data_IF_178953796795
#
_entry.id   IF_178953796795
#
_cell.length_a   1.000
_cell.length_b   1.000
_cell.length_c   1.000
_cell.angle_alpha   90.00
_cell.angle_beta   90.00
_cell.angle_gamma   90.00
#
_symmetry.space_group_name_H-M   'P 1'
#
loop_
_entity.id
_entity.type
_entity.pdbx_description
1 polymer ?
#
# COMPACT_ATOMS: atom_id res chain seq x y z
N UNK A 1 37.49 32.97 31.43
CA UNK A 1 36.06 31.84 31.72
C UNK A 1 36.15 30.99 30.58
N UNK A 2 36.55 29.88 30.96
CA UNK A 2 36.55 29.14 29.97
C UNK A 2 34.83 28.77 29.93
N UNK A 3 34.06 28.87 29.04
CA UNK A 3 32.26 28.73 28.18
C UNK A 3 32.26 26.81 29.00
N UNK A 4 32.02 26.61 29.81
CA UNK A 4 31.90 25.36 30.03
C UNK A 4 30.22 24.71 29.42
N UNK A 5 29.64 23.50 28.61
CA UNK A 5 28.52 23.25 27.99
C UNK A 5 27.97 22.90 29.47
N UNK A 6 28.22 22.71 30.19
CA UNK A 6 27.43 22.14 32.03
C UNK A 6 26.78 23.78 31.98
N UNK A 7 27.77 24.87 32.16
CA UNK A 7 27.19 26.41 33.13
C UNK A 7 25.65 26.71 31.98
N UNK A 8 25.17 26.26 30.51
CA UNK A 8 24.14 26.56 30.05
C UNK A 8 22.70 26.23 31.01
N UNK A 9 21.69 26.82 30.42
CA UNK A 9 20.16 26.78 31.18
C UNK A 9 19.95 24.96 30.41
N UNK A 10 19.19 24.83 31.45
CA UNK A 10 18.68 23.32 30.66
C UNK A 10 17.83 23.58 29.19
N UNK A 11 16.86 24.36 29.15
CA UNK A 11 16.35 24.68 28.13
C UNK A 11 16.81 25.33 26.85
N UNK A 12 18.27 25.65 27.04
CA UNK A 12 19.25 25.39 25.66
C UNK A 12 19.71 25.15 25.62
N UNK A 13 20.19 23.95 26.52
CA UNK A 13 20.63 22.42 26.23
C UNK A 13 19.66 21.74 25.68
N UNK A 14 18.30 21.70 25.79
CA UNK A 14 17.27 20.70 25.01
C UNK A 14 16.86 21.54 23.70
N UNK A 15 17.29 22.62 23.45
CA UNK A 15 17.10 23.50 21.98
C UNK A 15 18.20 22.54 21.42
N UNK A 16 19.56 22.74 22.08
CA UNK A 16 21.04 22.19 21.06
C UNK A 16 20.32 20.42 20.94
N UNK A 17 19.81 19.96 21.86
CA UNK A 17 19.43 18.57 21.28
C UNK A 17 18.61 17.98 20.10
N UNK A 18 17.93 18.92 19.95
CA UNK A 18 16.88 19.03 19.03
C UNK A 18 17.40 19.24 17.82
N UNK A 19 18.70 19.45 17.53
CA UNK A 19 19.40 19.61 16.21
C UNK A 19 20.19 18.66 16.47
N UNK A 20 20.44 17.34 17.43
CA UNK A 20 21.59 16.52 16.98
C UNK A 20 20.91 14.73 16.62
N UNK A 21 21.50 14.56 15.54
CA UNK A 21 21.21 13.21 15.15
C UNK A 21 21.08 11.99 16.64
N UNK A 22 20.89 10.74 16.38
CA UNK A 22 20.56 9.31 17.37
C UNK A 22 22.44 9.32 17.98
N UNK A 23 23.08 9.38 16.70
CA UNK A 23 24.60 9.53 17.13
C UNK A 23 24.99 10.04 17.69
N UNK A 24 25.19 11.29 17.74
CA UNK A 24 25.17 12.67 18.26
C UNK A 24 24.13 12.46 19.74
N UNK A 25 23.16 12.28 20.01
CA UNK A 25 23.03 12.22 21.11
C UNK A 25 23.27 11.06 22.50
N UNK A 26 24.07 9.44 21.24
CA UNK A 26 24.38 8.48 22.19
C UNK A 26 26.12 9.17 22.64
N UNK A 27 26.53 10.32 21.59
CA UNK A 27 28.27 10.69 22.04
C UNK A 27 27.97 11.68 23.34
N UNK A 28 27.23 12.47 23.40
CA UNK A 28 27.12 13.28 24.31
C UNK A 28 26.53 12.82 25.44
N UNK A 29 25.76 11.86 25.70
CA UNK A 29 25.07 10.90 26.75
C UNK A 29 26.31 9.92 27.25
N UNK A 30 27.71 9.82 26.57
CA UNK A 30 28.50 9.02 26.84
C UNK A 30 29.86 10.04 27.71
N UNK A 31 29.52 11.58 27.57
CA UNK A 31 30.59 12.58 27.95
C UNK A 31 30.59 12.33 29.99
N UNK A 32 29.34 12.67 30.55
CA UNK A 32 29.24 12.97 31.76
C UNK A 32 27.92 12.50 31.99
N UNK A 33 27.74 12.29 33.65
CA UNK A 33 26.61 11.97 34.35
C UNK A 33 25.64 13.19 34.20
N UNK A 34 25.42 14.20 34.23
CA UNK A 34 24.77 14.97 34.29
C UNK A 34 24.20 15.21 32.39
N UNK A 35 25.18 15.11 31.32
CA UNK A 35 24.53 14.88 30.13
C UNK A 35 23.57 13.94 29.95
N UNK A 36 24.30 12.85 30.34
CA UNK A 36 23.36 11.54 30.35
C UNK A 36 22.02 11.38 30.77
N UNK A 37 21.53 11.55 32.10
CA UNK A 37 20.57 12.18 32.35
C UNK A 37 19.77 13.38 31.55
N UNK A 38 20.37 14.73 31.40
CA UNK A 38 19.44 15.04 30.94
C UNK A 38 19.20 14.59 29.09
N UNK A 39 19.75 14.28 28.54
CA UNK A 39 19.04 13.62 27.26
C UNK A 39 18.27 12.23 27.45
N UNK A 40 18.42 11.69 28.76
CA UNK A 40 17.35 10.41 28.81
C UNK A 40 16.17 11.71 29.23
N UNK A 41 16.03 12.53 30.11
CA UNK A 41 15.11 13.13 30.86
C UNK A 41 14.24 13.82 29.19
N UNK A 42 15.05 14.36 28.35
CA UNK A 42 14.55 15.48 27.63
C UNK A 42 14.91 15.17 26.03
N UNK A 43 15.94 14.85 25.85
CA UNK A 43 17.01 14.86 24.88
C UNK A 43 15.43 13.88 23.77
N UNK A 44 15.60 12.39 24.17
CA UNK A 44 15.60 11.57 23.06
C UNK A 44 13.56 12.00 22.90
N UNK A 45 12.80 12.66 23.35
CA UNK A 45 11.33 13.15 24.01
C UNK A 45 11.40 14.07 22.13
N UNK A 46 12.56 15.34 22.79
CA UNK A 46 12.30 16.23 21.65
C UNK A 46 12.87 15.93 20.59
N UNK A 47 13.65 14.74 20.36
CA UNK A 47 14.44 14.20 19.13
C UNK A 47 13.30 13.89 18.56
N UNK A 48 12.35 12.65 18.92
CA UNK A 48 11.06 12.47 18.36
C UNK A 48 9.88 13.33 18.02
N UNK A 49 10.19 14.75 18.74
CA UNK A 49 8.41 15.36 18.73
C UNK A 49 9.26 16.21 16.67
N UNK A 50 10.71 16.19 17.09
CA UNK A 50 11.16 16.50 15.85
C UNK A 50 10.74 15.70 14.23
N UNK A 51 10.93 14.29 14.89
CA UNK A 51 11.48 13.33 13.85
C UNK A 51 10.42 12.33 14.41
N UNK A 52 9.01 12.34 14.11
CA UNK A 52 8.12 11.41 14.72
C UNK A 52 7.96 10.02 14.13
N UNK A 53 7.68 9.11 14.85
CA UNK A 53 7.86 7.60 14.15
C UNK A 53 7.47 7.80 13.11
N UNK A 54 7.46 7.10 11.90
CA UNK A 54 7.15 7.15 10.83
C UNK A 54 5.64 5.94 10.94
N UNK A 55 4.38 5.51 10.70
CA UNK A 55 3.61 5.21 10.48
C UNK A 55 3.52 3.38 9.79
N UNK A 56 3.31 2.57 10.84
CA UNK A 56 3.40 1.36 10.91
C UNK A 56 2.52 0.39 11.36
N UNK A 57 2.07 -0.33 11.20
CA UNK A 57 0.70 -0.81 11.94
C UNK A 57 1.56 -2.23 12.60
N UNK A 58 2.53 -3.28 12.24
CA UNK A 58 2.84 -3.91 12.73
C UNK A 58 3.56 -3.48 14.10
N UNK A 59 3.91 -2.23 14.24
CA UNK A 59 4.60 -1.71 15.31
C UNK A 59 3.96 -1.14 16.30
N UNK A 60 2.49 -0.44 15.70
CA UNK A 60 1.68 0.30 16.98
C UNK A 60 1.84 -0.24 18.15
N UNK A 61 1.43 -1.60 18.64
CA UNK A 61 1.26 -2.04 20.06
C UNK A 61 2.43 -1.96 20.67
N UNK A 62 3.61 -2.10 19.97
CA UNK A 62 4.89 -2.70 20.41
C UNK A 62 5.72 -1.08 20.70
N UNK A 63 5.29 0.24 19.78
CA UNK A 63 5.65 1.48 20.51
C UNK A 63 4.81 1.99 21.42
N UNK A 64 3.95 1.79 21.65
CA UNK A 64 2.99 2.12 23.04
C UNK A 64 4.06 1.75 24.28
N UNK A 65 4.78 0.23 24.33
CA UNK A 65 5.29 -0.03 25.61
C UNK A 65 6.72 0.62 25.47
N UNK A 66 7.47 1.17 24.19
CA UNK A 66 8.68 1.49 24.36
C UNK A 66 8.93 2.90 25.29
N UNK A 67 10.01 3.17 25.42
CA UNK A 67 10.54 4.29 25.74
C UNK A 67 11.31 5.21 24.18
N UNK A 68 11.41 6.71 24.69
CA UNK A 68 11.08 7.42 23.59
C UNK A 68 13.14 7.37 22.79
N UNK A 69 13.54 6.91 24.02
CA UNK A 69 15.04 6.11 23.27
C UNK A 69 15.12 5.10 22.48
N UNK A 70 14.53 3.94 23.08
CA UNK A 70 14.60 2.70 22.45
C UNK A 70 13.34 2.87 20.82
N UNK A 71 12.40 3.95 21.10
CA UNK A 71 11.84 3.95 19.54
C UNK A 71 13.02 4.81 18.52
N UNK A 72 13.50 5.87 19.35
CA UNK A 72 14.26 6.19 18.46
C UNK A 72 15.59 5.78 17.67
N UNK A 73 15.85 4.68 18.44
CA UNK A 73 17.13 3.60 18.24
C UNK A 73 16.47 2.70 17.17
N UNK A 74 15.49 2.18 17.42
CA UNK A 74 14.73 1.05 15.96
C UNK A 74 14.62 2.09 14.98
N UNK A 75 14.26 2.99 15.25
CA UNK A 75 14.10 3.96 13.77
C UNK A 75 15.08 4.09 13.12
N UNK A 76 16.49 4.57 13.70
CA UNK A 76 17.91 5.19 13.13
C UNK A 76 18.41 3.58 13.20
N UNK A 77 18.32 2.29 13.45
CA UNK A 77 18.46 1.08 12.69
C UNK A 77 18.54 0.85 11.66
N UNK A 78 16.58 0.77 11.30
CA UNK A 78 16.04 0.29 10.39
C UNK A 78 16.26 1.40 9.70
N UNK A 79 16.62 2.59 9.39
CA UNK A 79 17.23 3.48 7.98
C UNK A 79 18.31 3.47 7.52
N UNK A 80 19.30 3.03 8.69
CA UNK A 80 20.93 2.29 8.37
C UNK A 80 20.14 1.23 7.63
N UNK A 81 19.50 0.35 7.93
CA UNK A 81 19.22 -1.20 7.27
C UNK A 81 18.51 -0.66 5.66
N UNK A 82 17.38 0.00 5.54
CA UNK A 82 17.27 0.49 4.40
C UNK A 82 18.45 0.94 3.55
N UNK A 83 19.11 1.70 3.72
CA UNK A 83 20.02 2.73 2.91
C UNK A 83 21.44 1.86 2.32
N UNK A 84 21.85 0.66 3.25
CA UNK A 84 22.54 -0.42 3.36
C UNK A 84 21.66 -1.80 2.68
N UNK A 85 20.80 -1.79 2.31
CA UNK A 85 20.02 -2.74 2.17
C UNK A 85 20.15 -4.03 2.95
N UNK A 86 20.76 -3.88 4.20
CA UNK A 86 20.00 -5.31 4.86
C UNK A 86 19.02 -5.35 5.71
N UNK A 87 18.42 -6.61 5.29
CA UNK A 87 17.23 -7.02 5.72
C UNK A 87 17.47 -8.98 6.54
N UNK A 88 15.89 -8.99 6.82
CA UNK A 88 15.81 -10.50 7.16
C UNK A 88 14.97 -10.80 5.91
N UNK A 89 15.05 -11.78 5.08
CA UNK A 89 13.72 -12.56 4.52
C UNK A 89 13.74 -13.66 5.51
N UNK A 90 11.90 -13.34 5.79
CA UNK A 90 11.66 -15.23 6.03
C UNK A 90 10.43 -15.63 5.71
N UNK A 91 9.74 -16.51 5.48
CA UNK A 91 8.61 -16.89 5.10
C UNK A 91 7.82 -17.24 6.50
N UNK A 92 6.23 -16.67 6.49
CA UNK A 92 5.13 -16.69 7.79
C UNK A 92 4.72 -18.09 7.17
N UNK A 93 4.95 -18.66 6.45
CA UNK A 93 4.15 -19.87 6.61
C UNK A 93 4.76 -21.18 5.83
N UNK A 94 4.64 -22.29 5.83
CA UNK A 94 5.14 -23.50 5.10
C UNK A 94 4.56 -23.36 3.21
N UNK A 95 5.55 -23.78 2.31
CA UNK A 95 4.49 -23.90 0.79
C UNK A 95 3.17 -24.29 0.81
N UNK A 96 2.42 -24.11 0.33
CA UNK A 96 0.86 -24.44 -0.27
C UNK A 96 0.86 -25.62 -0.95
N UNK A 97 0.31 -26.68 -1.01
CA UNK A 97 0.11 -27.60 -1.73
C UNK A 97 -0.12 -27.43 -2.94
N UNK A 98 -0.54 -26.56 -3.85
CA UNK A 98 -1.47 -26.47 -4.84
C UNK A 98 -0.55 -24.52 -5.10
N UNK A 99 -0.85 -24.72 -6.09
CA UNK A 99 -0.43 -22.63 -6.58
C UNK A 99 -1.42 -22.37 -6.64
N UNK A 100 -1.78 -21.05 -5.99
CA UNK A 100 -2.91 -20.14 -5.83
C UNK A 100 -2.55 -18.80 -6.29
N UNK A 101 -3.54 -18.01 -6.20
CA UNK A 101 -3.22 -16.75 -6.56
C UNK A 101 -4.00 -16.07 -4.86
N UNK A 102 -2.94 -16.06 -3.92
CA UNK A 102 -3.53 -15.64 -2.50
C UNK A 102 -3.65 -14.05 -2.55
N UNK A 103 -3.63 -13.22 -1.73
CA UNK A 103 -3.96 -11.98 -1.42
C UNK A 103 -3.91 -11.62 0.25
N UNK A 104 -3.33 -10.47 0.73
CA UNK A 104 -3.27 -10.49 1.99
C UNK A 104 -3.98 -8.80 2.15
N UNK A 105 -3.57 -8.67 3.80
CA UNK A 105 -4.50 -7.05 4.13
C UNK A 105 -3.66 -6.39 5.30
N UNK A 106 -3.42 -6.20 5.81
CA UNK A 106 -2.86 -5.27 7.11
C UNK A 106 -3.53 -4.40 7.87
N UNK A 107 -3.46 -4.33 8.87
CA UNK A 107 -3.75 -3.33 10.10
C UNK A 107 -2.99 -3.46 11.15
N UNK A 108 -3.26 -2.51 12.70
CA UNK A 108 -2.70 -2.34 13.23
C UNK A 108 -2.91 -3.71 14.47
N UNK A 109 -3.50 -4.66 13.71
CA UNK A 109 -4.04 -5.45 14.82
C UNK A 109 -2.98 -6.83 14.71
N UNK A 110 -3.39 -7.04 13.13
CA UNK A 110 -2.80 -8.10 12.32
C UNK A 110 -2.73 -8.31 11.37
N UNK A 111 -1.89 -9.11 10.55
CA UNK A 111 -1.90 -9.57 9.09
C UNK A 111 -2.74 -10.41 8.85
N UNK A 112 -3.60 -10.58 7.92
CA UNK A 112 -4.68 -10.96 7.41
C UNK A 112 -4.12 -11.78 5.97
N UNK A 113 -3.76 -12.83 6.07
CA UNK A 113 -3.76 -14.00 4.34
C UNK A 113 -4.81 -14.58 4.23
N UNK A 114 -5.04 -14.46 3.03
CA UNK A 114 -6.03 -15.29 2.38
C UNK A 114 -5.77 -16.43 1.46
N UNK A 115 -5.89 -17.50 1.11
CA UNK A 115 -4.99 -18.24 0.18
C UNK A 115 -6.06 -19.40 0.03
N UNK A 116 -6.71 -19.55 -1.28
CA UNK A 116 -8.00 -20.69 -1.87
C UNK A 116 -9.21 -19.75 -1.16
N UNK A 117 -10.19 -20.68 -0.21
CA UNK A 117 -11.02 -20.15 0.79
C UNK A 117 -10.70 -20.32 2.08
N UNK A 118 -9.25 -20.31 2.45
CA UNK A 118 -8.57 -20.02 3.90
C UNK A 118 -8.11 -18.51 4.28
N UNK A 119 -8.31 -18.65 5.70
CA UNK A 119 -8.03 -17.02 5.75
C UNK A 119 -6.98 -17.30 7.26
N UNK A 120 -5.95 -17.33 7.39
CA UNK A 120 -4.96 -17.25 7.90
C UNK A 120 -4.46 -15.96 8.67
N UNK A 121 -4.80 -15.72 10.03
CA UNK A 121 -4.58 -14.39 10.55
C UNK A 121 -2.90 -14.76 11.44
N UNK A 122 -2.32 -13.52 11.22
CA UNK A 122 -1.07 -12.95 12.28
C UNK A 122 -0.58 -12.13 13.26
N UNK A 123 -0.86 -12.69 14.31
CA UNK A 123 -0.89 -11.38 15.10
C UNK A 123 0.77 -10.71 15.45
N UNK A 124 0.63 -9.23 15.63
CA UNK A 124 1.36 -8.47 15.73
C UNK A 124 1.78 -8.28 17.57
N UNK A 125 2.76 -9.04 18.02
CA UNK A 125 3.10 -8.90 19.36
C UNK A 125 3.54 -7.64 19.80
N UNK A 126 3.59 -7.58 21.37
CA UNK A 126 4.52 -6.18 22.00
C UNK A 126 4.96 -7.19 23.64
N UNK A 127 5.90 -6.25 24.27
CA UNK A 127 6.59 -5.42 23.47
C UNK A 127 7.69 -5.61 22.38
N UNK A 128 8.05 -7.00 22.10
CA UNK A 128 8.82 -7.16 20.85
C UNK A 128 8.18 -7.31 19.57
N UNK A 129 8.42 -6.65 18.71
CA UNK A 129 7.92 -6.68 17.45
C UNK A 129 7.96 -8.00 16.32
N UNK A 130 7.51 -9.27 16.93
CA UNK A 130 7.50 -10.53 16.29
C UNK A 130 6.05 -10.59 15.68
N UNK A 131 5.96 -11.50 14.93
CA UNK A 131 4.82 -12.08 13.80
C UNK A 131 4.65 -13.30 14.49
N UNK A 132 2.82 -13.92 15.07
CA UNK A 132 3.11 -14.75 14.74
C UNK A 132 1.59 -15.35 14.04
N UNK A 133 1.69 -16.40 13.73
CA UNK A 133 0.43 -17.27 13.41
C UNK A 133 -0.71 -17.56 14.68
N UNK A 134 -1.70 -17.18 14.49
CA UNK A 134 -2.69 -16.71 15.63
C UNK A 134 -3.75 -17.96 15.33
N UNK A 135 -4.10 -18.11 14.18
CA UNK A 135 -5.69 -18.89 13.55
C UNK A 135 -5.56 -18.93 12.23
N UNK A 136 -6.27 -19.52 11.85
CA UNK A 136 -6.61 -20.33 10.50
C UNK A 136 -8.21 -20.54 10.73
N UNK A 137 -8.97 -20.20 9.34
CA UNK A 137 -10.16 -20.45 9.38
C UNK A 137 -10.71 -20.67 7.92
N UNK A 138 -11.72 -21.80 7.33
CA UNK A 138 -12.36 -22.22 5.95
C UNK A 138 -13.27 -21.39 5.96
N UNK A 139 -13.43 -20.33 4.87
CA UNK A 139 -15.14 -20.14 4.42
C UNK A 139 -16.01 -20.40 3.90
N UNK A 140 -15.38 -21.35 3.65
CA UNK A 140 -16.26 -22.85 2.79
C UNK A 140 -15.62 -23.94 3.24
N UNK A 141 -17.37 -25.28 3.53
CA UNK A 141 -16.64 -26.92 3.54
C UNK A 141 -16.49 -26.88 1.98
N UNK A 142 -16.57 -26.37 0.73
CA UNK A 142 -16.45 -26.80 -0.52
C UNK A 142 -15.29 -26.06 -0.64
N UNK A 143 -14.50 -26.79 -1.22
CA UNK A 143 -13.02 -26.30 -1.90
C UNK A 143 -13.54 -26.12 -3.35
N UNK A 144 -13.95 -25.32 -3.38
CA UNK A 144 -13.97 -24.78 -5.13
C UNK A 144 -13.29 -23.76 -5.85
N UNK A 145 -13.07 -23.44 -7.18
CA UNK A 145 -12.33 -22.06 -6.97
C UNK A 145 -13.62 -21.17 -7.44
N UNK A 146 -14.58 -21.27 -7.43
CA UNK A 146 -15.52 -20.24 -6.97
C UNK A 146 -16.00 -19.19 -5.73
N UNK A 147 -15.30 -20.37 -4.77
CA UNK A 147 -15.18 -19.63 -3.14
C UNK A 147 -13.87 -19.18 -2.98
N UNK A 148 -12.66 -19.21 -3.67
CA UNK A 148 -11.57 -18.78 -3.78
C UNK A 148 -11.82 -17.13 -3.38
N UNK A 149 -11.06 -16.98 -2.31
CA UNK A 149 -11.21 -15.67 -1.97
C UNK A 149 -9.92 -14.60 -2.72
N UNK A 150 -10.17 -13.58 -3.59
CA UNK A 150 -9.67 -12.94 -4.40
C UNK A 150 -9.07 -11.87 -3.89
N UNK A 151 -9.61 -11.00 -2.91
CA UNK A 151 -9.64 -9.29 -2.52
C UNK A 151 -9.87 -9.59 -1.04
N UNK A 152 -9.09 -8.84 -0.04
CA UNK A 152 -9.44 -8.18 0.83
C UNK A 152 -9.30 -6.85 1.21
N UNK A 153 -9.69 -6.32 2.30
CA UNK A 153 -10.00 -5.06 2.38
C UNK A 153 -9.75 -4.45 3.70
N UNK A 154 -9.08 -4.02 4.42
CA UNK A 154 -9.23 -3.66 5.89
C UNK A 154 -10.57 -2.23 5.96
N UNK A 155 -10.96 -2.23 7.27
CA UNK A 155 -11.82 -1.48 7.73
C UNK A 155 -11.49 -0.66 8.61
N UNK A 156 -12.13 0.63 8.91
CA UNK A 156 -11.55 1.34 10.21
C UNK A 156 -11.59 0.47 11.48
N UNK A 157 -12.52 -0.41 12.13
CA UNK A 157 -12.25 -1.53 12.76
C UNK A 157 -11.34 -2.58 12.67
N UNK A 158 -10.22 -2.52 13.43
CA UNK A 158 -9.38 -3.25 12.98
C UNK A 158 -9.27 -4.97 13.21
N UNK A 159 -10.27 -5.35 13.82
CA UNK A 159 -11.60 -6.27 13.92
C UNK A 159 -12.28 -6.60 12.53
N UNK A 160 -12.54 -5.76 12.03
CA UNK A 160 -13.58 -6.37 10.90
C UNK A 160 -12.52 -5.94 9.16
N UNK A 161 -12.55 -7.16 8.89
CA UNK A 161 -12.45 -7.33 7.18
C UNK A 161 -13.59 -7.61 6.20
N UNK A 162 -13.20 -7.33 4.98
CA UNK A 162 -14.44 -7.05 4.27
C UNK A 162 -13.55 -8.35 3.11
N UNK A 163 -13.97 -9.45 2.64
CA UNK A 163 -13.85 -10.22 2.03
C UNK A 163 -14.38 -10.55 0.29
N UNK A 164 -13.57 -10.48 -0.69
CA UNK A 164 -14.25 -10.77 -2.01
C UNK A 164 -14.07 -12.03 -2.43
N UNK A 165 -14.56 -12.77 -2.98
CA UNK A 165 -15.24 -14.11 -3.79
C UNK A 165 -14.63 -14.36 -5.00
N UNK A 166 -14.28 -15.17 -5.47
CA UNK A 166 -14.29 -15.24 -7.13
C UNK A 166 -16.08 -15.86 -7.75
N UNK A 167 -17.03 -16.29 -6.50
CA UNK A 167 -18.63 -16.24 -7.35
C UNK A 167 -18.84 -15.05 -6.74
N UNK A 168 -18.63 -13.33 -6.91
CA UNK A 168 -19.33 -12.70 -6.55
C UNK A 168 -19.99 -12.10 -5.57
N UNK A 169 -19.45 -13.04 -4.07
CA UNK A 169 -19.92 -12.54 -2.93
C UNK A 169 -19.10 -11.54 -2.45
N UNK A 170 -19.24 -10.85 -1.26
CA UNK A 170 -18.56 -9.72 -0.70
C UNK A 170 -19.31 -9.87 0.48
N UNK A 171 -18.25 -10.59 1.71
CA UNK A 171 -18.24 -11.26 2.65
C UNK A 171 -18.02 -10.00 3.76
N UNK A 172 -18.48 -9.59 4.85
CA UNK A 172 -17.88 -8.95 6.24
C UNK A 172 -17.97 -10.08 6.89
N UNK A 173 -16.67 -10.54 7.63
CA UNK A 173 -15.75 -11.34 8.31
C UNK A 173 -15.59 -10.07 9.55
N UNK A 174 -15.60 -10.94 10.75
CA UNK A 174 -15.53 -10.36 11.97
C UNK A 174 -14.68 -11.21 12.61
N UNK A 175 -13.23 -10.52 13.39
CA UNK A 175 -12.36 -11.55 14.05
C UNK A 175 -12.07 -11.35 15.79
N UNK A 176 -13.18 -12.11 16.74
CA UNK A 176 -13.35 -11.86 17.91
C UNK A 176 -12.32 -12.71 18.64
N UNK A 177 -11.43 -11.44 19.42
CA UNK A 177 -10.42 -12.01 20.58
C UNK A 177 -11.30 -12.96 21.64
N UNK A 178 -10.73 -13.77 21.70
CA UNK A 178 -11.57 -14.66 22.99
C UNK A 178 -10.83 -14.89 23.76
N UNK A 179 -11.12 -15.46 25.02
CA UNK A 179 -10.16 -15.77 26.08
C UNK A 179 -9.70 -17.29 25.95
N UNK A 180 -10.09 -17.74 24.87
CA UNK A 180 -9.53 -19.33 24.15
C UNK A 180 -7.92 -18.99 23.58
N UNK A 181 -7.45 -20.38 23.07
CA UNK A 181 -6.13 -19.87 22.78
C UNK A 181 -6.06 -19.72 21.51
N UNK A 182 -7.40 -19.26 20.97
CA UNK A 182 -7.17 -19.10 19.21
C UNK A 182 -9.04 -17.99 19.25
N UNK A 183 -8.08 -16.67 18.19
CA UNK A 183 -9.68 -16.00 18.32
C UNK A 183 -10.41 -16.71 17.27
N UNK A 184 -11.76 -16.30 17.38
CA UNK A 184 -13.04 -16.91 16.62
C UNK A 184 -13.39 -15.63 15.28
N UNK A 185 -13.91 -16.51 14.21
CA UNK A 185 -14.03 -15.79 13.20
C UNK A 185 -16.17 -15.64 13.05
N UNK A 186 -16.46 -14.62 13.12
CA UNK A 186 -17.72 -14.43 12.64
C UNK A 186 -18.06 -14.25 10.99
N UNK A 187 -18.68 -14.86 10.27
CA UNK A 187 -18.38 -14.30 8.68
C UNK A 187 -20.59 -14.07 8.32
N UNK A 188 -20.36 -12.73 7.84
CA UNK A 188 -21.89 -12.27 7.34
C UNK A 188 -21.53 -11.70 5.99
N UNK A 189 -22.15 -12.65 5.10
CA UNK A 189 -22.29 -12.34 3.67
C UNK A 189 -23.27 -10.64 3.21
N UNK A 190 -22.39 -9.91 3.03
CA UNK A 190 -22.95 -8.37 3.16
C UNK A 190 -23.36 -8.20 1.56
N UNK A 191 -23.00 -8.62 0.81
CA UNK A 191 -23.35 -7.85 -0.82
C UNK A 191 -23.00 -9.33 -1.82
N UNK A 192 -23.88 -9.57 -2.70
CA UNK A 192 -23.74 -10.23 -4.20
C UNK A 192 -23.73 -9.36 -5.49
N UNK A 193 -22.43 -9.55 -5.73
CA UNK A 193 -22.17 -9.15 -7.40
C UNK A 193 -23.23 -9.81 -8.20
N UNK A 194 -23.07 -9.61 -9.36
CA UNK A 194 -23.92 -10.60 -10.31
C UNK A 194 -23.25 -11.15 -11.25
N UNK A 195 -23.06 -12.31 -10.77
CA UNK A 195 -22.13 -13.35 -11.53
C UNK A 195 -20.85 -13.42 -11.98
N UNK A 196 -20.19 -12.13 -11.20
CA UNK A 196 -18.42 -11.81 -11.90
C UNK A 196 -18.13 -11.89 -10.37
N UNK A 197 -16.79 -12.20 -10.65
CA UNK A 197 -15.74 -12.45 -9.90
C UNK A 197 -15.26 -11.13 -9.39
N UNK A 198 -15.42 -11.00 -7.76
CA UNK A 198 -14.70 -9.63 -6.96
C UNK A 198 -13.23 -9.63 -7.34
N UNK A 199 -12.18 -8.49 -7.99
CA UNK A 199 -11.24 -8.63 -8.94
C UNK A 199 -10.34 -8.27 -7.87
N UNK A 200 -10.90 -6.62 -7.29
CA UNK A 200 -9.94 -5.42 -5.95
C UNK A 200 -11.21 -5.42 -5.20
N UNK A 201 -11.11 -5.08 -4.24
CA UNK A 201 -11.86 -4.12 -3.07
C UNK A 201 -10.71 -2.92 -2.11
N UNK A 202 -11.63 -1.92 -2.24
CA UNK A 202 -10.46 -0.85 -1.80
C UNK A 202 -11.36 -0.41 -0.45
N UNK A 203 -11.07 -0.01 0.55
CA UNK A 203 -11.87 0.41 1.83
C UNK A 203 -11.44 1.33 2.17
N UNK A 204 -11.70 3.38 2.14
CA UNK A 204 -11.25 4.17 2.93
C UNK A 204 -12.52 5.02 3.64
N UNK A 205 -12.52 5.60 4.93
CA UNK A 205 -13.30 5.52 5.98
C UNK A 205 -14.81 5.21 5.43
N UNK A 206 -15.89 5.12 5.41
CA UNK A 206 -17.00 3.90 5.72
C UNK A 206 -17.62 3.91 4.32
N UNK A 207 -16.78 4.21 2.67
CA UNK A 207 -16.28 3.30 1.65
C UNK A 207 -15.68 2.44 1.04
N UNK A 208 -16.89 1.24 0.49
CA UNK A 208 -16.13 -0.02 -0.10
C UNK A 208 -16.49 0.15 -1.32
N UNK A 209 -15.21 0.37 -2.37
CA UNK A 209 -15.15 0.19 -3.68
C UNK A 209 -14.96 -1.24 -3.87
N UNK A 210 -15.97 -2.32 -4.70
CA UNK A 210 -15.51 -3.64 -5.28
C UNK A 210 -15.61 -2.81 -6.51
N UNK A 211 -14.87 -3.62 -7.25
CA UNK A 211 -14.63 -3.85 -8.84
C UNK A 211 -14.47 -5.25 -9.30
N UNK A 212 -15.22 -5.58 -10.11
CA UNK A 212 -16.09 -7.03 -10.71
C UNK A 212 -14.34 -7.15 -11.78
N UNK A 213 -14.29 -8.56 -12.36
CA UNK A 213 -13.53 -9.05 -13.18
C UNK A 213 -13.75 -8.36 -14.88
N UNK A 214 -14.89 -8.10 -15.24
CA UNK A 214 -15.61 -7.93 -16.10
C UNK A 214 -15.32 -6.35 -16.20
N UNK A 215 -15.08 -5.66 -14.88
CA UNK A 215 -15.09 -4.13 -14.85
C UNK A 215 -16.15 -3.31 -14.79
N UNK A 216 -16.98 -4.09 -13.54
CA UNK A 216 -18.29 -3.22 -12.82
C UNK A 216 -17.36 -3.22 -11.88
N UNK A 217 -17.35 -1.48 -11.30
CA UNK A 217 -16.89 -0.70 -10.09
C UNK A 217 -18.06 -0.39 -9.26
N UNK A 218 -18.68 -1.07 -8.51
CA UNK A 218 -19.29 -0.10 -7.70
C UNK A 218 -18.87 0.42 -6.07
N UNK A 219 -19.36 1.50 -6.04
CA UNK A 219 -19.45 2.23 -4.66
C UNK A 219 -20.78 2.44 -3.47
N UNK A 220 -19.99 1.83 -2.67
CA UNK A 220 -20.91 1.54 -1.45
C UNK A 220 -20.44 2.48 -0.16
N UNK A 221 -21.71 2.82 0.51
CA UNK A 221 -21.29 3.67 2.15
C UNK A 221 -21.98 2.30 3.00
N UNK A 222 -20.81 2.13 3.68
CA UNK A 222 -20.85 0.82 4.89
C UNK A 222 -21.68 1.33 5.92
N UNK A 223 -21.80 2.88 6.19
CA UNK A 223 -22.78 3.18 7.44
C UNK A 223 -23.96 3.22 7.03
N UNK A 224 -24.68 3.15 5.85
CA UNK A 224 -25.95 2.86 4.85
C UNK A 224 -26.18 1.47 3.94
N UNK A 225 -25.84 0.40 4.38
CA UNK A 225 -26.24 -0.77 2.90
C UNK A 225 -27.06 -0.56 2.42
N UNK A 226 -28.37 0.06 2.41
CA UNK A 226 -29.42 -0.13 2.10
C UNK A 226 -29.91 0.93 1.05
N UNK A 227 -29.69 2.01 0.69
CA UNK A 227 -29.47 2.99 0.18
C UNK A 227 -28.95 3.97 -0.77
N UNK A 228 -27.60 3.99 -0.92
CA UNK A 228 -27.21 4.32 -1.53
C UNK A 228 -25.28 3.72 -2.51
N UNK A 229 -25.73 2.89 -3.30
CA UNK A 229 -24.73 2.49 -4.59
C UNK A 229 -24.36 3.45 -5.29
N UNK A 230 -23.22 3.65 -5.94
CA UNK A 230 -23.02 3.96 -7.42
C UNK A 230 -22.23 3.19 -8.07
N UNK A 231 -22.78 2.60 -9.32
CA UNK A 231 -21.99 1.73 -10.08
C UNK A 231 -21.79 2.39 -11.54
N UNK A 232 -20.48 2.68 -12.38
CA UNK A 232 -20.01 2.30 -13.83
C UNK A 232 -19.30 1.05 -14.31
N UNK A 233 -19.70 1.00 -15.88
CA UNK A 233 -19.02 0.10 -16.12
C UNK A 233 -18.14 0.67 -16.89
N UNK A 234 -16.87 -0.15 -16.93
CA UNK A 234 -15.27 0.46 -17.69
C UNK A 234 -15.14 -0.37 -18.91
N UNK A 235 -16.14 -1.21 -19.06
CA UNK A 235 -16.18 -1.70 -20.71
C UNK A 235 -14.48 -2.86 -21.14
N UNK A 236 -14.11 -3.25 -19.87
CA UNK A 236 -12.29 -3.70 -19.82
C UNK A 236 -12.35 -4.32 -18.69
N UNK A 237 -11.92 -5.73 -18.94
CA UNK A 237 -11.35 -6.51 -18.00
C UNK A 237 -10.24 -5.95 -17.05
N UNK A 238 -10.82 -5.67 -15.57
CA UNK A 238 -10.27 -4.92 -14.38
C UNK A 238 -9.22 -6.07 -13.90
N UNK A 239 -8.71 -4.77 -13.27
CA UNK A 239 -7.41 -5.90 -12.28
C UNK A 239 -7.29 -5.44 -10.68
N UNK A 240 -7.24 -3.98 -10.64
CA UNK A 240 -7.25 -3.47 -9.59
C UNK A 240 -8.03 -2.51 -9.18
N UNK A 241 -8.09 -1.80 -7.97
CA UNK A 241 -9.32 -0.01 -8.09
C UNK A 241 -8.34 0.38 -6.76
N UNK A 242 -8.43 1.34 -6.34
CA UNK A 242 -7.82 2.23 -5.70
C UNK A 242 -9.23 3.10 -5.49
N UNK A 243 -9.06 3.56 -3.80
CA UNK A 243 -10.19 4.48 -3.37
C UNK A 243 -8.90 5.63 -2.32
N UNK A 244 -9.78 6.66 -3.34
CA UNK A 244 -9.00 7.91 -2.51
C UNK A 244 -9.85 9.16 -1.82
N UNK A 245 -10.76 9.28 -1.08
CA UNK A 245 -11.70 10.34 0.00
C UNK A 245 -11.12 11.03 0.42
N UNK A 246 -9.68 10.89 0.47
CA UNK A 246 -9.08 12.08 1.41
C UNK A 246 -8.87 12.82 0.32
N UNK A 247 -8.52 12.92 -1.00
CA UNK A 247 -7.90 13.85 -1.94
C UNK A 247 -8.68 15.03 -1.73
N UNK A 248 -8.14 16.51 -2.41
CA UNK A 248 -9.22 17.63 -2.69
C UNK A 248 -10.29 17.42 -3.70
N UNK A 249 -10.04 16.51 -4.18
CA UNK A 249 -11.25 15.95 -5.15
C UNK A 249 -11.03 14.33 -4.90
N UNK A 250 -12.04 14.03 -4.33
CA UNK A 250 -12.10 12.70 -4.54
C UNK A 250 -12.13 12.26 -5.46
N UNK A 251 -11.77 10.49 -5.51
CA UNK A 251 -11.51 9.78 -6.77
C UNK A 251 -11.67 8.10 -6.32
N UNK A 252 -11.69 7.72 -7.96
CA UNK A 252 -11.46 6.10 -8.08
C UNK A 252 -10.52 6.29 -8.94
N UNK A 253 -9.41 5.29 -8.93
CA UNK A 253 -8.74 4.52 -10.04
C UNK A 253 -8.67 3.03 -10.07
N UNK A 254 -8.89 2.99 -11.54
CA UNK A 254 -9.01 1.81 -12.01
C UNK A 254 -7.94 1.47 -13.29
N UNK A 255 -7.41 -0.40 -12.68
CA UNK A 255 -6.32 -0.80 -13.49
C UNK A 255 -7.17 -1.58 -14.33
N UNK A 256 -6.95 -1.44 -16.07
CA UNK A 256 -7.72 -2.21 -17.11
C UNK A 256 -6.61 -2.71 -17.55
N UNK A 257 -7.23 -4.10 -18.82
CA UNK A 257 -6.74 -4.21 -19.65
C UNK A 257 -7.18 -3.55 -20.92
N UNK A 258 -6.75 -2.38 -21.22
CA UNK A 258 -7.18 -1.79 -22.76
C UNK A 258 -6.65 -0.43 -23.37
N UNK A 259 -6.23 0.01 -24.04
CA UNK A 259 -5.76 1.22 -24.57
C UNK A 259 -5.78 2.21 -23.97
N UNK A 260 -6.71 2.35 -22.54
CA UNK A 260 -6.50 3.44 -21.79
C UNK A 260 -6.19 2.76 -20.14
N UNK A 261 -5.48 1.77 -20.10
CA UNK A 261 -5.11 1.06 -18.73
C UNK A 261 -4.99 1.59 -17.99
N UNK A 262 -5.32 2.72 -17.23
CA UNK A 262 -5.40 3.62 -16.14
C UNK A 262 -6.38 4.44 -16.09
N UNK A 263 -7.63 4.52 -15.49
CA UNK A 263 -9.03 5.28 -15.62
C UNK A 263 -9.08 6.06 -14.22
N UNK A 264 -8.95 7.07 -14.08
CA UNK A 264 -9.90 8.09 -12.71
C UNK A 264 -11.46 8.60 -13.13
N UNK A 265 -11.79 7.90 -11.78
CA UNK A 265 -13.15 8.76 -11.94
C UNK A 265 -13.73 9.48 -10.71
N UNK A 266 -13.67 11.13 -10.55
CA UNK A 266 -14.46 11.81 -9.96
C UNK A 266 -15.57 11.32 -8.55
N UNK A 267 -15.19 11.06 -7.84
CA UNK A 267 -16.67 11.09 -6.72
C UNK A 267 -17.07 12.36 -6.79
N UNK A 268 -18.25 12.73 -6.34
CA UNK A 268 -19.21 13.11 -6.03
C UNK A 268 -19.29 13.73 -4.32
N UNK A 269 -19.96 14.61 -3.64
CA UNK A 269 -20.26 14.78 -2.38
C UNK A 269 -20.78 13.70 -1.45
N UNK A 270 -22.00 12.98 -2.44
CA UNK A 270 -22.61 11.89 -2.10
C UNK A 270 -22.36 10.38 -2.25
N UNK A 271 -21.37 10.90 -2.07
CA UNK A 271 -20.46 9.16 -2.45
C UNK A 271 -20.70 8.62 -3.82
N UNK A 272 -21.66 9.02 -4.93
CA UNK A 272 -21.70 8.68 -6.07
C UNK A 272 -20.66 8.67 -7.00
N UNK A 273 -20.62 8.01 -8.40
CA UNK A 273 -19.71 8.70 -9.39
C UNK A 273 -20.21 9.49 -9.98
N UNK A 274 -19.23 10.81 -10.98
CA UNK A 274 -19.35 11.44 -11.28
C UNK A 274 -19.64 10.73 -12.76
N UNK A 275 -20.29 11.25 -13.71
CA UNK A 275 -21.00 10.66 -14.92
C UNK A 275 -19.88 10.99 -15.99
N UNK A 276 -19.36 12.50 -15.80
CA UNK A 276 -17.83 13.04 -17.08
C UNK A 276 -16.64 12.93 -16.95
N UNK A 277 -16.83 12.35 -15.71
CA UNK A 277 -14.56 12.72 -15.44
C UNK A 277 -14.45 11.35 -15.58
N UNK A 278 -14.18 11.16 -16.56
CA UNK A 278 -12.77 10.77 -16.96
C UNK A 278 -11.37 10.80 -17.32
N UNK A 279 -10.35 10.71 -16.65
CA UNK A 279 -9.12 10.74 -16.79
C UNK A 279 -8.33 9.99 -17.32
N UNK A 280 -8.20 9.78 -18.69
CA UNK A 280 -6.94 8.39 -18.80
C UNK A 280 -5.54 8.93 -18.87
N UNK A 281 -5.30 7.67 -18.12
CA UNK A 281 -3.71 7.64 -17.93
C UNK A 281 -3.45 6.71 -19.07
N UNK A 282 -2.01 8.24 -20.05
CA UNK A 282 -1.30 6.56 -21.35
C UNK A 282 -0.03 6.86 -21.29
N UNK A 283 0.57 5.54 -21.81
CA UNK A 283 1.54 5.63 -22.11
C UNK A 283 2.03 6.80 -23.15
N UNK A 284 3.21 7.06 -23.47
CA UNK A 284 3.60 8.12 -24.79
C UNK A 284 3.03 7.62 -25.90
N UNK A 285 2.43 8.42 -26.59
CA UNK A 285 1.56 8.51 -27.83
C UNK A 285 1.93 7.67 -28.62
N UNK A 286 3.17 6.91 -29.22
CA UNK A 286 3.49 6.80 -30.19
C UNK A 286 3.24 5.25 -30.34
N UNK A 287 2.65 4.54 -29.06
CA UNK A 287 2.57 3.09 -29.57
C UNK A 287 1.10 3.07 -29.08
N UNK A 288 -0.04 2.34 -30.06
CA UNK A 288 -1.35 2.05 -30.28
C UNK A 288 -1.63 0.38 -29.13
N UNK A 289 -0.52 0.26 -28.96
CA UNK A 289 -0.65 -1.45 -28.30
C UNK A 289 -1.17 -1.26 -26.78
N UNK A 290 -2.56 -2.21 -26.62
CA UNK A 290 -3.28 -2.39 -25.74
C UNK A 290 -2.15 -2.71 -24.30
N UNK A 291 -2.38 -2.19 -23.15
CA UNK A 291 -1.48 -2.97 -22.07
C UNK A 291 -2.59 -3.06 -21.24
N UNK A 292 -1.76 -3.28 -20.01
CA UNK A 292 -2.90 -3.37 -18.40
C UNK A 292 -2.02 -2.74 -17.49
N UNK A 293 -2.97 -2.38 -16.56
CA UNK A 293 -2.38 -1.71 -15.30
C UNK A 293 -2.69 -2.54 -14.07
N UNK A 294 -1.97 -3.30 -13.09
CA UNK A 294 -2.22 -4.29 -12.48
C UNK A 294 -2.29 -3.81 -11.17
N UNK A 295 -1.67 -3.45 -10.79
CA UNK A 295 -1.60 -2.72 -9.34
C UNK A 295 -1.98 -0.80 -9.39
N UNK A 296 -2.05 -0.68 -8.04
CA UNK A 296 -2.37 1.09 -8.01
C UNK A 296 -1.79 1.23 -6.16
N UNK A 297 -1.18 1.91 -6.09
CA UNK A 297 -0.69 2.43 -4.28
C UNK A 297 -0.51 4.11 -4.35
N UNK A 298 -0.84 4.35 -3.27
CA UNK A 298 -0.68 5.81 -2.91
C UNK A 298 0.90 6.04 -2.26
N UNK A 299 1.20 7.46 -2.52
CA UNK A 299 2.50 7.46 -2.10
C UNK A 299 1.92 7.52 0.33
N UNK A 300 3.08 7.36 0.90
CA UNK A 300 2.80 7.66 2.23
C UNK A 300 2.97 8.62 3.00
N UNK A 301 1.91 9.33 4.03
CA UNK A 301 1.75 10.53 4.42
C UNK A 301 3.18 11.21 4.78
N UNK A 302 4.10 9.96 4.81
CA UNK A 302 5.22 10.56 5.44
C UNK A 302 6.89 10.59 4.00
N UNK A 303 5.77 10.52 2.91
CA UNK A 303 6.62 10.50 1.64
C UNK A 303 7.35 11.52 1.28
N UNK A 304 8.41 11.71 1.55
CA UNK A 304 9.97 12.61 1.35
C UNK A 304 9.74 13.33 0.10
N UNK A 305 8.92 12.76 -1.05
CA UNK A 305 8.78 13.20 -2.10
C UNK A 305 7.47 13.48 -2.95
N UNK A 306 6.33 13.58 -1.49
CA UNK A 306 5.25 14.32 -1.33
C UNK A 306 4.20 13.61 -1.01
N UNK A 307 3.71 13.99 0.13
CA UNK A 307 3.23 13.11 0.87
C UNK A 307 1.24 13.56 0.63
N UNK A 308 0.93 13.81 -0.86
CA UNK A 308 -0.38 14.02 -0.99
C UNK A 308 -0.88 13.04 -1.65
N UNK A 309 -1.84 13.11 -1.25
CA UNK A 309 -3.11 11.85 -1.80
C UNK A 309 -3.71 11.83 -3.27
N UNK A 310 -2.90 12.98 -3.91
CA UNK A 310 -3.32 13.15 -5.60
C UNK A 310 -1.75 12.56 -6.30
N UNK A 311 -1.03 12.23 -5.41
CA UNK A 311 0.02 10.92 -6.12
C UNK A 311 -0.34 9.63 -6.18
N UNK A 312 -0.10 9.02 -7.20
CA UNK A 312 -0.06 7.36 -7.41
C UNK A 312 0.63 6.78 -7.95
N UNK A 313 0.94 6.14 -7.44
CA UNK A 313 1.98 4.85 -8.00
C UNK A 313 1.14 3.66 -8.84
N UNK A 314 1.26 3.34 -10.23
CA UNK A 314 0.66 2.30 -10.64
C UNK A 314 2.00 1.28 -11.37
N UNK A 315 1.44 0.00 -11.33
CA UNK A 315 2.41 -1.64 -11.57
C UNK A 315 1.91 -1.59 -12.86
N UNK A 316 2.27 -2.17 -13.81
CA UNK A 316 2.21 -2.40 -15.78
C UNK A 316 2.21 -3.79 -16.12
N UNK A 317 1.79 -4.18 -17.08
CA UNK A 317 1.75 -5.45 -18.03
C UNK A 317 3.55 -4.88 -18.99
N UNK A 318 4.34 -4.07 -19.39
CA UNK A 318 5.40 -3.96 -19.35
C UNK A 318 6.44 -3.63 -18.60
N UNK A 319 6.60 -4.14 -17.44
CA UNK A 319 7.58 -4.60 -16.31
C UNK A 319 7.92 -2.97 -15.70
N UNK A 320 7.27 -1.64 -15.79
CA UNK A 320 7.27 -0.41 -15.21
C UNK A 320 6.29 -0.08 -14.53
N UNK A 321 6.79 0.72 -13.52
CA UNK A 321 5.98 1.17 -12.65
C UNK A 321 6.30 2.70 -12.74
N UNK A 322 5.05 3.36 -12.59
CA UNK A 322 5.26 4.98 -13.18
C UNK A 322 4.51 5.65 -11.76
N UNK A 323 4.80 7.11 -11.49
CA UNK A 323 4.56 7.80 -10.46
C UNK A 323 3.48 8.60 -11.40
N UNK A 324 2.33 9.36 -11.19
CA UNK A 324 1.58 10.23 -11.43
C UNK A 324 0.69 11.34 -10.14
N UNK A 325 1.14 12.39 -10.66
CA UNK A 325 0.77 13.51 -10.05
C UNK A 325 -0.61 14.00 -10.40
N UNK A 326 -1.46 13.82 -10.15
CA UNK A 326 -3.06 14.26 -10.75
C UNK A 326 -3.20 15.74 -10.32
N UNK A 327 -2.67 16.40 -9.99
CA UNK A 327 -2.46 18.34 -9.75
C UNK A 327 -1.75 18.59 -11.32
N UNK A 328 -0.36 17.66 -12.25
CA UNK A 328 0.14 18.19 -13.17
C UNK A 328 -1.12 17.60 -14.58
N UNK A 329 -1.93 18.24 -14.63
CA UNK A 329 -2.53 18.02 -15.87
C UNK A 329 -1.53 18.42 -16.81
N UNK A 330 -1.33 17.65 -17.67
CA UNK A 330 -0.32 18.36 -19.03
C UNK A 330 -1.42 18.49 -19.94
N UNK A 331 -2.11 19.67 -19.86
CA UNK A 331 -2.71 19.86 -21.10
C UNK A 331 -2.14 20.33 -22.55
N UNK A 332 -1.64 18.67 -23.35
CA UNK A 332 -1.48 18.57 -24.47
C UNK A 332 -2.95 18.26 -25.20
N UNK A 333 -3.12 20.09 -25.38
CA UNK A 333 -4.02 20.31 -26.34
C UNK A 333 -3.33 19.18 -27.73
N UNK A 334 -3.79 18.33 -27.74
CA UNK A 334 -3.51 17.60 -29.15
C UNK A 334 -3.88 18.69 -30.28
N UNK A 335 -3.06 19.08 -31.12
CA UNK A 335 -3.63 19.68 -32.41
C UNK A 335 -4.87 18.96 -33.12
N UNK A 336 -5.94 19.46 -33.15
CA UNK A 336 -7.15 18.75 -33.46
C UNK A 336 -6.20 18.41 -35.19
N UNK A 337 -5.63 17.08 -35.94
CA UNK A 337 -6.22 16.95 -36.95
C UNK A 337 -7.14 18.13 -37.83
N UNK A 338 -6.58 18.99 -38.73
CA UNK A 338 -7.91 19.30 -39.00
C UNK A 338 -8.84 18.36 -39.72
N UNK A 339 -10.26 17.93 -39.87
CA UNK A 339 -11.17 17.39 -40.37
C UNK A 339 -11.02 18.66 -41.64
N UNK A 340 -11.40 17.86 -42.89
CA UNK A 340 -11.79 18.48 -43.99
C UNK A 340 -13.19 18.77 -44.16
N UNK A 341 -14.50 18.49 -43.43
CA UNK A 341 -15.73 18.44 -43.60
C UNK A 341 -16.44 19.18 -42.56
N UNK A 342 -16.60 19.98 -42.42
CA UNK A 342 -17.51 20.80 -41.73
C UNK A 342 -18.90 20.84 -42.13
N UNK A 343 -20.06 19.99 -41.22
CA UNK A 343 -21.31 20.20 -41.42
C UNK A 343 -21.71 18.80 -39.83
N UNK A 344 -20.89 18.37 -39.43
CA UNK A 344 -21.19 17.10 -38.04
C UNK A 344 -21.35 17.80 -36.84
N UNK A 345 -22.14 18.12 -35.67
CA UNK A 345 -21.83 18.23 -34.72
C UNK A 345 -20.44 17.88 -33.80
N UNK A 346 -19.85 18.96 -33.64
CA UNK A 346 -18.55 18.66 -32.85
C UNK A 346 -18.24 17.01 -31.70
N UNK A 347 -17.12 16.07 -32.45
CA UNK A 347 -17.34 14.90 -30.94
C UNK A 347 -17.16 15.71 -29.76
N UNK A 348 -17.77 15.30 -28.78
CA UNK A 348 -17.11 15.50 -27.26
C UNK A 348 -15.21 15.59 -27.34
N UNK A 349 -14.87 16.94 -26.67
CA UNK A 349 -13.17 16.84 -26.28
C UNK A 349 -12.69 15.42 -26.08
N UNK A 350 -11.50 15.21 -26.32
CA UNK A 350 -10.86 14.08 -25.59
C UNK A 350 -10.84 14.52 -24.02
N UNK A 351 -11.40 13.36 -23.76
CA UNK A 351 -10.33 13.28 -22.16
C UNK A 351 -9.14 14.14 -21.87
N UNK A 352 -9.23 14.68 -21.00
CA UNK A 352 -7.58 15.14 -20.29
C UNK A 352 -6.76 14.04 -19.68
N UNK A 353 -5.29 13.62 -20.61
CA UNK A 353 -4.51 12.90 -20.57
C UNK A 353 -3.49 12.84 -19.39
N UNK A 354 -2.95 12.27 -18.89
CA UNK A 354 -1.80 12.75 -17.83
C UNK A 354 -0.63 11.38 -18.16
N UNK A 355 0.84 12.22 -18.09
CA UNK A 355 1.57 11.61 -18.27
C UNK A 355 2.39 10.96 -16.84
N UNK A 356 3.25 10.36 -16.77
CA UNK A 356 3.71 10.17 -15.76
C UNK A 356 4.94 10.62 -15.42
N UNK A 357 4.95 11.00 -14.35
CA UNK A 357 6.40 12.01 -13.88
C UNK A 357 7.52 11.31 -14.03
N UNK A 358 7.29 10.30 -13.53
CA UNK A 358 8.51 9.45 -13.46
C UNK A 358 8.17 7.80 -13.59
N UNK A 359 8.87 7.30 -14.58
CA UNK A 359 9.25 5.83 -14.78
C UNK A 359 10.22 4.61 -14.25
N UNK A 360 9.97 3.57 -13.41
CA UNK A 360 11.02 3.08 -13.17
C UNK A 360 10.99 1.31 -13.96
N UNK A 361 12.17 1.21 -13.83
CA UNK A 361 11.81 -0.66 -14.07
C UNK A 361 13.40 -1.04 -13.61
N UNK A 362 13.15 -2.20 -13.78
CA UNK A 362 14.40 -2.90 -13.55
C UNK A 362 15.10 -3.27 -14.56
N UNK A 363 16.40 -3.14 -14.91
CA UNK A 363 16.86 -3.39 -15.77
C UNK A 363 16.97 -4.60 -16.83
N UNK A 364 16.79 -5.76 -15.84
CA UNK A 364 17.27 -7.11 -16.19
C UNK A 364 15.58 -7.99 -15.80
N UNK A 365 14.90 -7.16 -15.57
CA UNK A 365 13.15 -7.83 -15.97
C UNK A 365 12.67 -6.63 -16.44
N UNK A 366 11.88 -7.45 -17.38
CA UNK A 366 10.68 -7.05 -18.50
C UNK A 366 9.41 -7.72 -17.87
N UNK A 367 9.28 -8.53 -16.84
CA UNK A 367 8.20 -9.06 -16.64
C UNK A 367 7.18 -8.24 -16.00
N UNK A 368 5.76 -8.61 -16.18
CA UNK A 368 4.62 -7.74 -15.48
C UNK A 368 4.77 -7.49 -14.13
N UNK A 369 4.49 -6.26 -13.56
CA UNK A 369 4.50 -6.09 -12.20
C UNK A 369 2.83 -6.32 -11.69
N UNK A 370 2.72 -7.27 -11.10
CA UNK A 370 1.50 -7.67 -10.21
C UNK A 370 0.47 -6.68 -9.17
N UNK A 371 2.05 -6.52 -8.22
CA UNK A 371 1.93 -5.26 -7.16
C UNK A 371 2.81 -4.35 -6.72
N UNK A 372 2.11 -3.21 -6.00
CA UNK A 372 3.04 -1.74 -5.76
C UNK A 372 2.72 -1.49 -4.18
N UNK A 373 3.44 -1.73 -3.53
CA UNK A 373 3.19 -0.56 -2.13
C UNK A 373 4.31 0.59 -2.21
N UNK A 374 3.97 1.54 -1.06
CA UNK A 374 4.95 2.58 -1.13
C UNK A 374 4.90 2.95 0.82
N UNK A 375 6.10 3.00 1.25
CA UNK A 375 6.48 2.85 2.66
C UNK A 375 8.00 3.12 2.48
N UNK A 376 8.50 2.40 3.60
CA UNK A 376 9.99 1.82 3.38
C UNK A 376 10.56 3.33 4.18
N UNK A 377 11.81 2.59 5.06
CA UNK A 377 12.67 3.52 5.56
C UNK A 377 11.51 5.34 5.96
N UNK A 378 12.12 6.14 5.95
CA UNK A 378 12.10 7.48 5.77
C UNK A 378 10.46 7.95 5.01
N UNK A 379 9.77 6.67 4.59
CA UNK A 379 8.40 6.59 3.65
C UNK A 379 9.09 7.28 2.10
N UNK A 380 10.83 6.85 1.83
CA UNK A 380 10.47 6.95 0.40
C UNK A 380 11.01 5.62 -0.61
N UNK A 381 10.68 5.12 -0.01
CA UNK A 381 10.65 3.98 -0.76
C UNK A 381 9.41 3.34 -1.91
N UNK A 382 9.25 2.56 -2.81
CA UNK A 382 8.53 1.86 -4.05
C UNK A 382 8.73 0.77 -3.60
N UNK A 383 7.97 -0.33 -3.63
CA UNK A 383 8.57 -1.74 -3.92
C UNK A 383 7.18 -2.43 -4.96
N UNK A 384 8.11 -3.22 -5.73
CA UNK A 384 7.04 -3.90 -6.72
C UNK A 384 7.34 -5.47 -7.25
N UNK A 385 6.14 -5.89 -7.05
CA UNK A 385 6.45 -7.56 -7.10
C UNK A 385 6.04 -7.97 -8.39
N UNK A 386 7.12 -8.14 -8.80
CA UNK A 386 7.05 -9.27 -10.52
C UNK A 386 6.02 -10.46 -10.49
N UNK A 387 5.75 -10.77 -11.85
CA UNK A 387 4.95 -11.89 -12.64
C UNK A 387 6.14 -12.75 -12.20
N UNK A 388 7.48 -13.21 -11.96
CA UNK A 388 8.60 -14.29 -12.36
C UNK A 388 9.27 -14.22 -11.04
N UNK A 389 9.51 -15.18 -10.61
CA UNK A 389 10.74 -16.03 -9.90
C UNK A 389 10.93 -15.01 -8.42
N UNK A 390 9.52 -14.59 -7.98
CA UNK A 390 9.22 -14.35 -6.51
C UNK A 390 10.28 -12.83 -6.33
N UNK A 391 10.78 -11.69 -7.34
CA UNK A 391 11.03 -10.86 -7.58
C UNK A 391 10.39 -10.09 -6.81
N UNK A 392 10.87 -8.75 -6.18
CA UNK A 392 10.50 -7.63 -5.37
C UNK A 392 11.92 -6.28 -6.03
N UNK A 393 11.02 -6.00 -6.46
CA UNK A 393 12.47 -4.40 -7.10
C UNK A 393 12.43 -3.02 -6.28
N UNK A 394 12.67 -2.46 -5.57
CA UNK A 394 13.32 -1.76 -4.69
C UNK A 394 13.57 -0.50 -4.64
N UNK A 395 12.79 0.82 -4.86
CA UNK A 395 13.45 1.99 -5.24
C UNK A 395 13.43 2.90 -3.98
N UNK A 396 14.59 3.71 -4.08
CA UNK A 396 14.07 5.10 -2.97
C UNK A 396 14.42 6.28 -4.05
N UNK A 397 12.81 7.17 -3.52
CA UNK A 397 12.82 7.96 -4.41
C UNK A 397 13.76 9.09 -3.91
N UNK A 398 13.88 9.34 -2.95
CA UNK A 398 15.05 10.68 -2.84
C UNK A 398 15.98 10.37 -3.95
N UNK A 399 16.79 9.45 -4.94
CA UNK A 399 17.90 8.94 -5.55
C UNK A 399 16.97 8.29 -6.78
N UNK A 400 15.88 8.87 -7.19
CA UNK A 400 15.19 8.08 -8.17
C UNK A 400 15.80 8.06 -9.42
N UNK A 401 16.63 8.27 -9.73
CA UNK A 401 17.44 8.50 -10.58
C UNK A 401 18.77 6.85 -10.42
N UNK A 402 18.71 6.57 -9.36
CA UNK A 402 20.13 5.04 -9.54
C UNK A 402 18.62 4.36 -9.61
N UNK A 403 19.76 3.06 -10.03
CA UNK A 403 19.36 1.65 -9.84
C UNK A 403 18.89 1.53 -8.61
N UNK A 404 17.58 0.63 -8.43
CA UNK A 404 16.93 0.10 -7.38
C UNK A 404 17.62 -1.09 -6.99
N UNK A 405 17.26 -1.40 -6.11
CA UNK A 405 17.04 -3.12 -5.01
C UNK A 405 16.40 -3.84 -5.88
N UNK A 406 17.04 -5.53 -6.77
CA UNK A 406 15.84 -6.29 -6.39
C UNK A 406 16.07 -7.22 -5.92
N UNK A 407 15.25 -7.89 -4.95
CA UNK A 407 15.35 -9.32 -4.40
C UNK A 407 14.24 -9.86 -4.29
N UNK A 408 14.91 -11.34 -4.07
CA UNK A 408 14.15 -12.56 -4.37
C UNK A 408 13.05 -12.74 -2.91
N UNK A 409 12.02 -13.17 -3.29
CA UNK A 409 10.97 -13.87 -1.65
C UNK A 409 11.82 -15.00 -1.08
N UNK A 410 11.71 -15.54 0.07
CA UNK A 410 12.01 -16.27 0.47
C UNK A 410 11.43 -17.72 0.06
N UNK A 411 12.55 -18.69 0.22
CA UNK A 411 12.31 -19.88 -0.79
C UNK A 411 12.32 -20.06 -2.09
N UNK A 412 13.18 -19.02 -2.72
CA UNK A 412 13.07 -18.83 -4.02
C UNK A 412 12.30 -19.99 -5.26
N UNK A 413 11.18 -19.91 -4.68
CA UNK A 413 10.11 -19.87 -5.38
C UNK A 413 10.04 -19.70 -7.04
N UNK A 414 10.27 -20.16 -8.02
CA UNK A 414 9.37 -19.97 -9.19
C UNK A 414 8.08 -19.19 -9.15
N UNK A 415 7.59 -17.70 -9.10
CA UNK A 415 6.11 -17.81 -8.31
C UNK A 415 5.92 -16.14 -8.69
N UNK A 416 4.73 -15.24 -9.52
CA UNK A 416 4.58 -14.24 -9.32
C UNK A 416 4.81 -13.30 -7.59
N UNK A 417 4.72 -12.30 -7.84
CA UNK A 417 4.29 -11.78 -6.55
C UNK A 417 2.97 -10.69 -6.14
N UNK A 418 2.15 -11.65 -5.59
CA UNK A 418 0.94 -11.15 -6.35
C UNK A 418 0.08 -9.86 -5.30
N UNK A 419 0.78 -9.77 -4.28
CA UNK A 419 0.18 -8.51 -3.12
C UNK A 419 1.35 -8.19 -2.45
N UNK A 420 1.42 -6.87 -2.30
CA UNK A 420 2.66 -6.15 -1.36
C UNK A 420 2.16 -5.36 -0.60
N UNK A 421 2.92 -5.34 0.53
CA UNK A 421 2.02 -4.42 1.68
C UNK A 421 3.42 -3.65 2.34
N UNK A 422 3.84 -2.44 2.18
CA UNK A 422 5.09 -2.00 3.06
C UNK A 422 5.08 -0.54 3.70
N UNK A 423 4.94 -0.97 4.97
CA UNK A 423 5.29 0.06 5.95
C UNK A 423 6.83 0.51 6.50
N UNK A 424 7.17 1.12 7.26
CA UNK A 424 8.42 1.78 7.51
C UNK A 424 9.70 0.97 8.16
N UNK A 425 9.36 -0.30 8.66
CA UNK A 425 10.49 -1.43 8.81
C UNK A 425 10.52 -2.91 8.26
N UNK A 426 9.26 -3.17 7.58
CA UNK A 426 8.93 -4.36 7.19
C UNK A 426 7.83 -4.27 5.70
N UNK A 427 8.31 -5.33 4.85
CA UNK A 427 7.47 -5.50 3.83
C UNK A 427 6.85 -6.60 3.96
N UNK A 428 5.36 -7.07 3.97
CA UNK A 428 5.06 -8.02 3.60
C UNK A 428 4.65 -8.53 2.12
N UNK A 429 4.41 -9.44 1.89
CA UNK A 429 4.60 -9.70 0.33
C UNK A 429 3.86 -11.15 0.46
N UNK A 430 3.34 -11.77 -0.85
CA UNK A 430 2.62 -13.11 -0.92
C UNK A 430 2.91 -13.48 -2.75
N UNK A 431 3.32 -15.03 -2.14
CA UNK A 431 3.79 -15.35 -3.86
C UNK A 431 2.41 -16.67 -4.04
N UNK A 432 2.38 -17.27 -5.31
CA UNK A 432 1.76 -18.48 -5.33
C UNK A 432 2.12 -19.90 -4.58
N UNK A 433 2.76 -19.54 -3.84
CA UNK A 433 3.47 -20.33 -2.96
C UNK A 433 3.32 -20.12 -1.19
N UNK A 434 3.81 -19.42 -0.94
CA UNK A 434 3.75 -18.80 0.82
C UNK A 434 3.94 -16.80 0.66
N UNK A 435 3.48 -16.52 2.01
CA UNK A 435 3.42 -15.41 2.46
C UNK A 435 5.12 -15.39 3.34
N UNK A 436 5.59 -13.58 2.87
CA UNK A 436 6.94 -13.66 3.62
C UNK A 436 6.80 -12.64 3.91
N UNK A 437 7.46 -12.16 4.91
CA UNK A 437 8.34 -10.62 5.34
C UNK A 437 9.66 -10.52 4.90
N UNK A 438 10.00 -9.31 4.69
CA UNK A 438 11.73 -8.69 4.67
C UNK A 438 11.62 -7.79 6.03
N UNK A 439 12.18 -7.88 6.64
CA UNK A 439 12.41 -7.17 8.30
C UNK A 439 13.78 -6.42 7.95
N UNK A 440 14.00 -4.73 7.57
CA UNK A 440 14.90 -4.44 7.85
C UNK A 440 15.50 -4.29 9.38
#
# INVERSE_FOLDING_TARGET
MTLNLLNLPHDVLAAIFEYLSVPGLCALSCTCRGMRDMIAEFGWTDYLRVHPPLPSYSLEKSRKSWDARTIARYEYFTECHWETGNFVARPLNTPWRTKLQPTLAINSSRLLVAAANTLVSYAFDSPKPRIRQEASWQLSDRFTSLTDVTSLACTEDPDVYIVGMWDGSIKRIEIHPNNRPAPSLSVTTTYQERDDGIESLTCEDNYLLSLTAAGRATLRNLSSPQNTSSSIELGARSWTSYLCTSASTPFAAFGTSSTSPLVLHRLLQDGSFAPDTRVHMREIPDRPASSACYAISRAPPAAPWGASPELLVAGWYDGRVRLYDLRVASRYHYPRAPSPTDDNPDPPAPAPMLRPMLAMSDPWLYDPIYSVACGGGAGAHIAAGSARHGVVCLWDMRYAQRSGLSVHAPGNDASPVYKLELESSKLYGITDRRAFVLDW
#
